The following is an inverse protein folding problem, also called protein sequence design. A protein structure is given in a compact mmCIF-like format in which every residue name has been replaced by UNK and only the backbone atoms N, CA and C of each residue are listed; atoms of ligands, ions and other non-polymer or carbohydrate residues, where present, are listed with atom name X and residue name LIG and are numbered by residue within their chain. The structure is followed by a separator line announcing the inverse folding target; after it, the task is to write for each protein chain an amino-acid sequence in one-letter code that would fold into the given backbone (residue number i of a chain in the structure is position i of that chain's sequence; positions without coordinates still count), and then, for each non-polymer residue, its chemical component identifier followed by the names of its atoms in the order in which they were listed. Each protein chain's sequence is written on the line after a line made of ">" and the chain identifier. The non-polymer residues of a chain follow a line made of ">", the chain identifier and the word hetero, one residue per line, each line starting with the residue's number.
data_IF_820582895884
#
_entry.id   IF_820582895884
#
_cell.length_a   1.000
_cell.length_b   1.000
_cell.length_c   1.000
_cell.angle_alpha   90.00
_cell.angle_beta   90.00
_cell.angle_gamma   90.00
#
_symmetry.space_group_name_H-M   'P 1'
#
loop_
_entity.id
_entity.type
_entity.pdbx_description
1 polymer ?
#
# COMPACT_ATOMS: atom_id res chain seq x y z
N UNK A 1 -20.28 -13.93 -85.80
CA UNK A 1 -20.78 -14.42 -84.56
C UNK A 1 -20.31 -15.63 -83.24
N UNK A 2 -19.80 -14.36 -82.44
CA UNK A 2 -19.70 -15.14 -81.23
C UNK A 2 -20.20 -14.27 -80.33
N UNK A 3 -20.91 -14.15 -79.46
CA UNK A 3 -21.08 -13.59 -77.92
C UNK A 3 -20.19 -13.87 -76.78
N UNK A 4 -19.76 -13.11 -76.15
CA UNK A 4 -18.92 -13.35 -74.90
C UNK A 4 -20.07 -13.61 -73.50
N UNK A 5 -19.82 -14.37 -72.98
CA UNK A 5 -20.84 -14.53 -71.80
C UNK A 5 -20.10 -14.39 -70.43
N UNK A 6 -21.14 -13.09 -69.48
CA UNK A 6 -20.46 -12.50 -68.39
C UNK A 6 -21.35 -13.70 -67.39
N UNK A 7 -20.80 -14.70 -66.60
CA UNK A 7 -20.99 -14.94 -65.54
C UNK A 7 -21.07 -14.51 -64.05
N UNK A 8 -22.08 -14.02 -63.61
CA UNK A 8 -22.08 -13.55 -61.84
C UNK A 8 -21.72 -14.22 -61.10
N UNK A 9 -21.23 -14.21 -60.13
CA UNK A 9 -20.94 -15.11 -59.12
C UNK A 9 -20.85 -14.21 -57.79
N UNK A 10 -21.24 -13.62 -57.02
CA UNK A 10 -20.83 -13.15 -55.45
C UNK A 10 -21.83 -12.84 -54.53
N UNK A 11 -22.32 -14.24 -53.98
CA UNK A 11 -23.18 -14.10 -52.56
C UNK A 11 -22.63 -14.68 -51.39
N UNK A 12 -21.03 -15.25 -51.57
CA UNK A 12 -20.44 -15.79 -50.62
C UNK A 12 -19.75 -14.78 -49.71
N UNK A 13 -19.20 -13.69 -50.07
CA UNK A 13 -18.73 -12.94 -49.33
C UNK A 13 -19.42 -12.16 -48.58
N UNK A 14 -20.77 -11.76 -48.65
CA UNK A 14 -21.41 -11.00 -47.80
C UNK A 14 -21.61 -11.79 -46.33
N UNK A 15 -21.66 -13.46 -46.75
CA UNK A 15 -22.13 -14.13 -45.42
C UNK A 15 -21.12 -14.24 -44.37
N UNK A 16 -19.59 -14.23 -44.98
CA UNK A 16 -18.55 -14.10 -44.25
C UNK A 16 -18.25 -13.27 -43.60
N UNK A 17 -18.44 -12.01 -44.16
CA UNK A 17 -18.31 -10.58 -43.43
C UNK A 17 -19.14 -10.56 -42.54
N UNK A 18 -20.65 -11.10 -42.15
CA UNK A 18 -21.90 -10.94 -41.34
C UNK A 18 -21.20 -12.14 -40.60
N UNK A 19 -20.52 -12.74 -40.26
CA UNK A 19 -20.11 -13.83 -39.13
C UNK A 19 -18.64 -13.01 -38.60
N UNK A 20 -17.73 -13.08 -39.51
CA UNK A 20 -17.00 -11.88 -39.17
C UNK A 20 -17.21 -10.82 -38.14
N UNK A 21 -18.36 -9.86 -38.84
CA UNK A 21 -18.95 -8.76 -37.81
C UNK A 21 -19.64 -9.46 -35.98
N UNK A 22 -20.26 -10.65 -36.14
CA UNK A 22 -20.88 -10.98 -35.04
C UNK A 22 -20.34 -11.78 -34.32
N UNK A 23 -19.13 -12.65 -35.03
CA UNK A 23 -17.97 -12.58 -34.06
C UNK A 23 -17.36 -11.71 -33.01
N UNK A 24 -16.76 -10.78 -34.11
CA UNK A 24 -16.67 -9.20 -33.46
C UNK A 24 -17.42 -8.71 -31.99
N UNK A 25 -18.42 -8.64 -32.39
CA UNK A 25 -19.36 -7.67 -31.79
C UNK A 25 -19.63 -9.41 -30.17
N UNK A 26 -19.66 -10.37 -30.55
CA UNK A 26 -19.66 -11.10 -29.20
C UNK A 26 -18.32 -11.71 -28.68
N UNK A 27 -17.55 -10.93 -29.53
CA UNK A 27 -15.69 -10.25 -28.40
C UNK A 27 -15.33 -9.19 -28.35
N UNK A 28 -16.72 -8.07 -28.41
CA UNK A 28 -16.59 -6.75 -27.86
C UNK A 28 -17.69 -7.05 -26.33
N UNK A 29 -18.38 -7.83 -26.51
CA UNK A 29 -18.78 -7.62 -24.83
C UNK A 29 -17.63 -8.08 -23.88
N UNK A 30 -16.62 -7.56 -24.16
CA UNK A 30 -16.21 -7.08 -22.22
C UNK A 30 -17.08 -7.00 -21.26
N UNK A 31 -17.17 -8.13 -20.28
CA UNK A 31 -17.83 -8.32 -18.87
C UNK A 31 -17.26 -6.78 -18.83
N UNK A 32 -18.26 -5.47 -18.83
CA UNK A 32 -17.98 -4.47 -17.93
C UNK A 32 -17.86 -4.65 -16.72
N UNK A 33 -16.60 -3.97 -16.28
CA UNK A 33 -16.57 -3.80 -14.90
C UNK A 33 -18.16 -2.95 -14.20
N UNK A 34 -18.99 -3.21 -14.50
CA UNK A 34 -20.24 -3.09 -13.79
C UNK A 34 -19.47 -3.27 -12.32
N UNK A 35 -19.47 -1.71 -11.99
CA UNK A 35 -19.29 -1.66 -10.26
C UNK A 35 -20.31 -2.32 -9.51
N UNK A 36 -19.97 -3.35 -8.72
CA UNK A 36 -21.15 -4.23 -7.84
C UNK A 36 -21.79 -3.07 -7.11
N UNK A 37 -23.25 -3.02 -7.28
CA UNK A 37 -23.79 -1.82 -6.91
C UNK A 37 -23.80 -2.18 -5.39
N UNK A 38 -23.10 -0.74 -4.66
CA UNK A 38 -23.35 -0.38 -3.25
C UNK A 38 -24.56 -0.60 -2.35
N UNK A 39 -24.44 -0.92 -2.27
CA UNK A 39 -25.99 -1.63 -1.25
C UNK A 39 -26.43 -0.55 0.05
N UNK A 40 -25.13 -0.28 0.84
CA UNK A 40 -25.14 0.65 1.96
C UNK A 40 -24.07 1.94 2.03
N UNK A 41 -24.75 2.95 2.21
CA UNK A 41 -23.64 3.74 2.67
C UNK A 41 -23.26 4.09 4.30
N UNK A 42 -22.07 3.98 4.45
CA UNK A 42 -22.02 4.83 5.99
C UNK A 42 -20.66 5.83 6.14
N UNK A 43 -21.44 6.96 6.76
CA UNK A 43 -20.65 8.00 6.47
C UNK A 43 -19.89 8.39 8.00
N UNK A 44 -18.49 8.48 7.73
CA UNK A 44 -17.36 9.21 8.35
C UNK A 44 -17.28 10.70 8.60
N UNK A 45 -17.30 10.97 9.90
CA UNK A 45 -17.04 12.51 9.37
C UNK A 45 -16.40 12.89 11.21
N UNK A 46 -15.04 13.36 11.19
CA UNK A 46 -14.43 13.21 12.40
C UNK A 46 -14.95 14.30 13.30
N UNK A 47 -15.65 15.31 13.23
CA UNK A 47 -16.77 16.78 13.54
C UNK A 47 -18.20 15.91 14.33
N UNK A 48 -17.85 14.79 13.84
CA UNK A 48 -19.60 13.75 14.58
C UNK A 48 -20.76 14.24 13.88
N UNK A 49 -20.58 14.26 12.21
CA UNK A 49 -21.49 15.01 11.41
C UNK A 49 -22.43 13.52 10.71
N UNK A 50 -21.20 12.55 10.40
CA UNK A 50 -21.69 11.50 9.96
C UNK A 50 -21.84 10.41 11.54
N UNK A 51 -22.50 8.99 10.28
CA UNK A 51 -22.48 7.20 11.00
C UNK A 51 -21.73 7.62 11.84
N UNK A 52 -20.38 7.78 11.99
CA UNK A 52 -19.09 7.70 13.28
C UNK A 52 -17.86 8.93 12.73
N UNK A 53 -17.27 8.75 13.91
CA UNK A 53 -16.37 10.05 13.80
C UNK A 53 -15.27 9.52 13.87
N UNK A 54 -14.86 8.29 13.82
CA UNK A 54 -13.80 6.92 13.33
C UNK A 54 -13.59 6.26 12.12
N UNK A 55 -12.76 6.08 11.56
CA UNK A 55 -13.11 5.06 10.46
C UNK A 55 -13.01 3.64 10.90
N UNK A 56 -12.31 3.09 11.99
CA UNK A 56 -12.51 1.75 12.33
C UNK A 56 -13.98 1.33 12.85
N UNK A 57 -14.27 2.39 13.50
CA UNK A 57 -15.84 1.88 13.77
C UNK A 57 -16.41 1.84 12.84
N UNK A 58 -16.74 2.59 11.53
CA UNK A 58 -17.69 2.66 10.83
C UNK A 58 -17.28 1.16 9.94
N UNK A 59 -16.11 0.42 10.07
CA UNK A 59 -15.54 -0.59 9.56
C UNK A 59 -16.22 -1.77 10.53
N UNK A 60 -15.76 -1.81 11.92
CA UNK A 60 -16.52 -2.98 12.51
C UNK A 60 -17.83 -2.90 12.61
N UNK A 61 -18.86 -1.60 12.46
CA UNK A 61 -20.81 -1.68 12.29
C UNK A 61 -20.52 -2.57 10.95
N UNK A 62 -20.02 -3.05 9.88
CA UNK A 62 -20.17 -3.53 9.10
C UNK A 62 -20.51 -5.48 9.26
N UNK A 63 -21.35 -6.32 8.88
CA UNK A 63 -21.32 -7.75 9.45
C UNK A 63 -20.18 -8.61 9.32
N UNK A 64 -19.89 -9.15 10.19
CA UNK A 64 -19.04 -10.18 9.58
C UNK A 64 -19.84 -11.25 8.61
N UNK A 65 -19.07 -11.81 7.70
CA UNK A 65 -19.80 -12.61 6.79
C UNK A 65 -20.51 -11.50 5.73
N UNK A 66 -19.91 -10.30 5.72
CA UNK A 66 -21.04 -9.42 4.69
C UNK A 66 -20.61 -9.74 3.18
N UNK A 67 -21.59 -9.57 2.57
CA UNK A 67 -21.39 -10.48 1.27
C UNK A 67 -21.90 -9.01 -0.05
N UNK A 68 -22.67 -7.81 0.62
CA UNK A 68 -22.98 -7.00 0.07
C UNK A 68 -22.28 -5.95 -0.02
N UNK A 69 -22.01 -5.40 -0.87
CA UNK A 69 -20.82 -4.06 -0.92
C UNK A 69 -20.87 -2.77 -0.44
N UNK A 70 -20.63 -2.66 0.46
CA UNK A 70 -20.83 -1.63 1.54
C UNK A 70 -19.74 -0.57 1.51
N UNK A 71 -19.99 0.80 1.33
CA UNK A 71 -18.94 2.11 1.25
C UNK A 71 -19.25 2.68 2.55
N UNK A 72 -17.84 2.45 2.92
CA UNK A 72 -17.40 3.74 4.07
C UNK A 72 -16.99 4.89 4.00
N UNK A 73 -17.71 5.82 3.24
CA UNK A 73 -17.56 7.31 2.70
C UNK A 73 -16.93 7.94 4.24
N UNK A 74 -15.69 8.41 3.73
CA UNK A 74 -14.95 9.28 4.78
C UNK A 74 -14.87 10.83 4.29
N UNK A 75 -15.57 11.74 5.09
CA UNK A 75 -15.49 13.18 4.58
C UNK A 75 -13.65 13.80 4.87
N UNK A 76 -13.76 14.46 4.21
CA UNK A 76 -12.49 15.36 3.76
C UNK A 76 -12.10 15.70 5.42
N UNK A 77 -10.90 15.56 5.74
CA UNK A 77 -10.18 15.43 6.75
C UNK A 77 -8.87 14.73 7.27
N UNK A 78 -7.91 14.65 7.92
CA UNK A 78 -6.77 14.01 8.94
C UNK A 78 -7.25 13.45 9.73
N UNK A 79 -6.92 12.30 9.91
CA UNK A 79 -7.98 11.01 10.91
C UNK A 79 -6.84 10.44 11.54
N UNK A 80 -6.42 10.72 12.53
CA UNK A 80 -5.21 10.22 13.34
C UNK A 80 -5.60 8.59 14.25
N UNK A 81 -5.94 7.41 13.09
CA UNK A 81 -5.70 6.32 13.58
C UNK A 81 -5.35 4.92 13.17
N UNK A 82 -5.53 3.30 14.01
CA UNK A 82 -4.60 2.62 13.09
C UNK A 82 -6.06 2.15 12.83
N UNK A 83 -6.28 1.34 11.28
CA UNK A 83 -7.42 0.47 10.40
C UNK A 83 -7.21 -0.74 10.53
N UNK A 84 -7.94 -1.66 11.02
CA UNK A 84 -7.82 -2.64 10.22
C UNK A 84 -8.63 -3.04 9.77
N UNK A 85 -8.84 -3.87 8.63
CA UNK A 85 -10.50 -4.16 8.14
C UNK A 85 -9.90 -5.99 8.26
N UNK A 86 -10.58 -6.25 9.24
CA UNK A 86 -10.54 -7.62 9.31
C UNK A 86 -11.15 -8.27 8.65
N UNK A 87 -10.26 -10.06 8.58
CA UNK A 87 -10.43 -11.08 7.28
C UNK A 87 -11.84 -11.48 7.31
N UNK A 88 -12.96 -10.93 8.71
CA UNK A 88 -14.68 -11.55 8.32
C UNK A 88 -15.47 -10.53 7.53
N UNK A 89 -14.96 -9.21 7.73
CA UNK A 89 -15.40 -7.91 7.02
C UNK A 89 -15.15 -7.80 5.20
N UNK A 90 -15.48 -8.89 4.98
CA UNK A 90 -15.40 -8.83 3.33
C UNK A 90 -16.22 -7.11 2.27
N UNK A 91 -16.21 -7.36 1.61
CA UNK A 91 -16.88 -6.56 0.35
C UNK A 91 -17.13 -4.69 1.03
N UNK A 92 -15.81 -4.53 1.10
CA UNK A 92 -16.01 -2.96 1.52
C UNK A 92 -15.41 -1.83 0.34
N UNK A 93 -15.66 -0.86 0.35
CA UNK A 93 -15.05 0.17 -0.27
C UNK A 93 -14.99 1.45 0.49
N UNK A 94 -13.56 1.62 1.01
CA UNK A 94 -13.39 2.53 1.32
C UNK A 94 -13.53 3.90 0.66
N UNK A 95 -13.80 5.06 0.62
CA UNK A 95 -13.88 6.06 -0.35
C UNK A 95 -14.12 7.27 0.81
N UNK A 96 -12.82 8.04 -0.24
CA UNK A 96 -12.61 9.57 1.16
C UNK A 96 -13.58 10.75 -0.28
N UNK A 97 -13.41 12.10 0.02
CA UNK A 97 -13.65 13.20 -0.63
C UNK A 97 -12.11 13.52 -1.07
N UNK A 98 -11.39 12.74 -1.33
CA UNK A 98 -10.49 13.03 -2.29
C UNK A 98 -8.96 13.14 -1.62
N UNK A 99 -8.28 12.52 -2.13
CA UNK A 99 -6.88 12.13 -1.94
C UNK A 99 -5.64 12.56 -1.38
N UNK A 100 -5.96 13.80 -1.48
CA UNK A 100 -5.27 15.01 -0.88
C UNK A 100 -6.35 15.83 0.14
N UNK A 101 -7.38 15.66 0.18
CA UNK A 101 -8.04 15.88 1.38
C UNK A 101 -8.63 15.02 2.75
N UNK A 102 -8.74 13.99 2.63
CA UNK A 102 -8.92 12.71 3.27
C UNK A 102 -7.42 11.87 3.57
N UNK A 103 -7.16 11.96 4.26
CA UNK A 103 -6.13 11.03 4.85
C UNK A 103 -6.06 10.20 6.00
N UNK A 104 -5.87 8.92 6.35
CA UNK A 104 -5.70 7.84 7.70
C UNK A 104 -4.41 8.13 7.73
N UNK A 105 -3.53 8.31 9.20
CA UNK A 105 -2.59 8.83 9.76
C UNK A 105 -1.85 8.26 11.04
N UNK A 106 -1.02 7.40 11.10
CA UNK A 106 -0.49 7.66 12.23
C UNK A 106 0.79 6.96 12.38
N UNK A 107 1.91 6.91 13.25
CA UNK A 107 3.24 6.75 13.78
C UNK A 107 3.74 5.64 14.37
N UNK A 108 3.23 4.16 14.50
CA UNK A 108 3.16 2.87 14.85
C UNK A 108 4.82 2.81 14.19
N UNK A 109 5.56 2.40 14.61
CA UNK A 109 6.89 2.03 14.31
C UNK A 109 7.48 0.46 15.08
N UNK A 110 8.12 -1.00 14.55
CA UNK A 110 8.40 -1.63 15.07
C UNK A 110 9.19 -1.78 16.11
N UNK A 111 8.90 -2.12 17.42
CA UNK A 111 9.88 -2.05 18.49
C UNK A 111 10.52 -3.60 18.94
N UNK A 112 11.17 -3.84 18.23
CA UNK A 112 11.81 -5.37 17.94
C UNK A 112 13.28 -5.84 17.66
N UNK A 113 13.69 -6.54 18.30
CA UNK A 113 15.14 -7.00 18.08
C UNK A 113 14.81 -7.64 16.53
N UNK A 114 16.22 -8.23 15.96
CA UNK A 114 16.31 -8.63 14.93
C UNK A 114 15.77 -10.37 14.57
N UNK A 115 15.79 -10.89 15.57
CA UNK A 115 15.46 -12.07 16.14
C UNK A 115 14.23 -12.15 16.23
N UNK A 116 12.99 -11.01 17.19
CA UNK A 116 12.05 -10.98 16.82
C UNK A 116 11.38 -10.59 15.81
N UNK A 117 12.02 -10.04 14.29
CA UNK A 117 11.59 -9.63 13.12
C UNK A 117 11.56 -10.84 12.37
N UNK A 118 12.76 -11.57 12.17
CA UNK A 118 13.03 -12.78 11.41
C UNK A 118 13.26 -13.90 11.84
N UNK A 119 12.70 -14.12 12.83
CA UNK A 119 12.71 -15.53 13.19
C UNK A 119 10.79 -16.22 13.74
N UNK A 120 10.29 -17.06 12.83
CA UNK A 120 9.46 -17.31 13.21
C UNK A 120 9.19 -18.59 12.30
N UNK A 121 10.06 -19.24 12.28
CA UNK A 121 9.78 -21.05 11.34
C UNK A 121 8.53 -21.33 11.76
N UNK A 122 7.73 -21.23 12.66
CA UNK A 122 6.67 -21.97 13.06
C UNK A 122 5.39 -20.83 14.31
N UNK A 123 5.42 -19.77 13.64
CA UNK A 123 4.34 -19.06 14.19
C UNK A 123 3.08 -19.37 13.98
N UNK A 124 2.07 -19.64 14.95
CA UNK A 124 0.61 -19.65 14.61
C UNK A 124 0.27 -18.40 14.23
N UNK A 125 -0.94 -18.58 13.24
CA UNK A 125 -1.61 -17.53 12.73
C UNK A 125 -2.02 -16.15 13.23
N UNK A 126 -1.82 -16.06 14.52
CA UNK A 126 -1.66 -14.92 15.85
C UNK A 126 -0.40 -14.50 15.85
N UNK A 127 0.68 -14.45 15.58
CA UNK A 127 2.12 -14.07 15.71
C UNK A 127 2.98 -13.25 14.36
N UNK A 128 2.19 -12.13 14.08
CA UNK A 128 2.63 -11.29 13.03
C UNK A 128 4.01 -10.79 13.30
N UNK A 129 4.73 -10.43 12.68
CA UNK A 129 5.99 -9.69 13.00
C UNK A 129 5.76 -8.19 13.41
N UNK A 130 6.38 -7.84 14.50
CA UNK A 130 6.26 -6.31 14.80
C UNK A 130 6.38 -4.91 13.97
N UNK A 131 6.78 -5.44 12.67
CA UNK A 131 7.06 -4.68 11.41
C UNK A 131 5.29 -5.00 10.91
N UNK A 132 4.81 -5.97 10.37
CA UNK A 132 3.49 -6.31 9.76
C UNK A 132 2.49 -5.34 11.03
N UNK A 133 2.41 -5.51 12.33
CA UNK A 133 1.55 -4.89 13.45
C UNK A 133 1.88 -3.04 13.08
N UNK A 134 2.91 -2.67 13.02
CA UNK A 134 3.55 -1.60 12.92
C UNK A 134 2.37 -0.41 11.41
N UNK A 135 1.67 -1.06 10.45
CA UNK A 135 0.95 -0.35 9.63
C UNK A 135 -0.12 0.62 9.85
N UNK A 136 -0.29 1.42 9.51
CA UNK A 136 -1.33 2.83 9.95
C UNK A 136 -3.07 1.56 9.54
N UNK A 137 -2.53 1.28 8.18
CA UNK A 137 -3.77 0.79 7.77
C UNK A 137 -3.68 -0.76 6.86
N UNK A 138 -4.41 -2.00 7.87
CA UNK A 138 -4.20 -2.67 7.44
C UNK A 138 -5.30 -3.30 6.57
N UNK A 139 -5.09 -4.40 5.64
CA UNK A 139 -6.19 -5.17 4.87
C UNK A 139 -6.01 -6.80 4.63
N UNK A 140 -7.05 -7.03 5.93
CA UNK A 140 -6.88 -9.31 6.08
C UNK A 140 -7.97 -9.47 5.08
N UNK A 141 -8.89 -8.69 4.73
CA UNK A 141 -10.60 -9.24 3.85
C UNK A 141 -10.47 -9.31 2.51
N UNK A 142 -10.95 -10.14 1.97
CA UNK A 142 -11.24 -10.23 0.78
C UNK A 142 -12.17 -9.28 0.09
N UNK A 143 -11.96 -8.83 -1.50
CA UNK A 143 -12.62 -8.05 -1.85
C UNK A 143 -13.10 -6.78 -1.27
N UNK A 144 -11.78 -6.00 -1.22
CA UNK A 144 -11.50 -4.74 -0.49
C UNK A 144 -11.20 -3.56 -1.55
N UNK A 145 -11.79 -2.93 -1.97
CA UNK A 145 -11.44 -1.11 -2.31
C UNK A 145 -11.22 -0.03 -1.80
N UNK A 146 -10.51 0.71 -2.14
CA UNK A 146 -10.14 2.03 -1.60
C UNK A 146 -10.06 2.98 -2.26
N UNK A 147 -10.65 3.89 -2.60
CA UNK A 147 -10.04 5.07 -3.63
C UNK A 147 -10.49 6.76 -2.63
N UNK A 148 -9.79 7.59 -3.21
CA UNK A 148 -10.01 9.28 -3.08
C UNK A 148 -9.47 9.19 -1.64
N UNK A 149 -8.64 8.19 -1.55
CA UNK A 149 -7.95 8.75 0.00
C UNK A 149 -6.67 8.35 -0.13
N UNK A 150 -6.02 8.83 1.34
CA UNK A 150 -4.61 8.30 1.39
C UNK A 150 -4.19 8.05 2.62
N UNK A 151 -2.98 6.86 2.68
CA UNK A 151 -2.48 6.39 3.67
C UNK A 151 -1.71 6.56 4.28
N UNK A 152 -1.19 7.06 5.35
CA UNK A 152 0.15 7.82 5.33
C UNK A 152 0.89 7.12 7.31
N UNK A 153 1.95 6.72 7.26
CA UNK A 153 3.02 6.35 8.26
C UNK A 153 3.48 7.62 8.34
N UNK A 154 3.58 8.51 9.10
CA UNK A 154 3.87 9.89 9.46
C UNK A 154 4.87 10.11 10.59
N UNK A 155 6.12 10.12 10.28
CA UNK A 155 6.86 10.77 11.31
C UNK A 155 7.39 11.96 11.47
N UNK A 156 6.99 12.87 12.09
CA UNK A 156 6.97 14.22 11.91
C UNK A 156 7.67 15.31 13.40
N UNK A 157 7.94 15.58 13.31
CA UNK A 157 9.07 15.81 14.08
C UNK A 157 9.94 15.24 15.60
N UNK A 158 9.84 13.87 14.61
CA UNK A 158 10.45 12.78 15.55
C UNK A 158 11.71 12.57 15.73
N UNK A 159 12.47 11.99 16.77
CA UNK A 159 13.87 11.57 17.36
C UNK A 159 14.48 10.21 16.57
N UNK A 160 14.45 9.94 16.12
CA UNK A 160 15.15 8.76 15.69
C UNK A 160 16.56 8.00 16.24
N UNK A 161 16.15 8.10 17.23
CA UNK A 161 17.58 7.43 17.93
C UNK A 161 18.21 6.23 17.89
N UNK A 162 19.72 6.11 16.90
CA UNK A 162 20.23 4.94 16.95
C UNK A 162 20.64 4.01 18.20
N UNK A 163 20.48 2.93 18.50
CA UNK A 163 20.40 1.82 19.76
C UNK A 163 21.82 1.07 19.27
N UNK A 164 22.68 1.58 18.10
CA UNK A 164 23.84 0.49 17.90
C UNK A 164 25.11 0.69 18.98
N UNK A 165 25.67 -0.37 19.25
CA UNK A 165 27.00 -0.06 20.23
C UNK A 165 27.81 0.95 19.74
N UNK A 166 28.32 1.72 20.54
CA UNK A 166 29.98 2.62 20.07
C UNK A 166 30.82 2.34 19.09
N UNK A 167 31.56 2.64 17.73
CA UNK A 167 32.41 2.09 17.60
C UNK A 167 33.71 1.35 18.65
N UNK A 168 34.14 0.57 18.90
CA UNK A 168 35.16 -0.34 19.60
C UNK A 168 34.91 -0.90 20.31
N UNK A 169 33.46 -0.68 20.69
CA UNK A 169 33.10 -1.50 22.33
C UNK A 169 32.35 -2.98 22.14
N UNK A 170 32.54 -3.39 20.72
CA UNK A 170 32.44 -4.85 19.92
C UNK A 170 33.82 -5.25 19.67
N UNK A 171 34.03 -6.46 19.60
CA UNK A 171 35.40 -7.45 19.36
C UNK A 171 35.37 -7.73 17.79
N UNK A 172 34.62 -7.89 17.46
CA UNK A 172 33.83 -7.66 15.50
C UNK A 172 33.91 -6.04 15.48
N UNK A 173 34.71 -6.12 13.32
CA UNK A 173 34.22 -5.13 12.95
C UNK A 173 32.78 -4.88 13.02
N UNK A 174 32.08 -3.78 13.35
CA UNK A 174 30.62 -3.43 13.29
C UNK A 174 30.18 -3.24 12.38
N UNK A 175 29.58 -3.78 11.48
CA UNK A 175 28.57 -3.26 10.39
C UNK A 175 27.70 -2.11 10.62
N UNK A 176 27.79 -0.91 10.45
CA UNK A 176 26.50 0.11 10.32
C UNK A 176 25.19 -0.34 10.12
N UNK A 177 24.50 -0.16 10.49
CA UNK A 177 22.49 -0.11 11.15
C UNK A 177 22.08 0.40 9.39
N UNK A 178 20.83 0.18 9.17
CA UNK A 178 20.17 0.95 8.49
C UNK A 178 18.74 1.74 8.75
N UNK A 179 18.04 2.37 8.64
CA UNK A 179 16.80 3.58 9.34
C UNK A 179 15.99 3.18 8.25
N UNK A 180 15.99 2.49 7.15
CA UNK A 180 14.57 2.28 6.30
C UNK A 180 15.38 1.21 5.56
N UNK A 181 14.41 0.36 4.80
CA UNK A 181 14.24 -0.62 3.39
C UNK A 181 13.02 -0.02 3.09
N UNK A 182 12.78 0.35 2.34
CA UNK A 182 11.87 0.71 1.27
C UNK A 182 11.60 -0.13 -0.03
N UNK A 183 10.46 -0.82 0.10
CA UNK A 183 10.78 -2.18 -1.08
C UNK A 183 9.37 -1.80 -2.65
N UNK A 184 9.17 -0.74 -2.58
CA UNK A 184 8.33 -0.30 -3.70
C UNK A 184 9.07 -0.64 -4.77
N UNK A 185 8.03 -1.70 -5.90
CA UNK A 185 7.93 -2.52 -6.99
C UNK A 185 8.35 -1.58 -8.07
N UNK A 186 7.61 -0.80 -8.69
CA UNK A 186 7.39 -0.51 -9.68
C UNK A 186 7.18 1.53 -9.35
N UNK A 187 7.94 1.94 -10.64
CA UNK A 187 8.21 3.79 -10.48
C UNK A 187 7.01 4.28 -10.35
N UNK A 188 5.46 3.78 -10.81
CA UNK A 188 4.13 4.28 -10.88
C UNK A 188 3.49 3.94 -9.76
N UNK A 189 3.92 3.18 -8.44
CA UNK A 189 3.46 2.96 -7.07
C UNK A 189 3.51 3.78 -6.97
N UNK A 190 2.74 4.50 -6.23
CA UNK A 190 1.94 5.76 -5.02
C UNK A 190 2.98 5.19 -4.03
N UNK A 191 3.55 5.51 -2.99
CA UNK A 191 3.95 5.79 -1.96
C UNK A 191 5.61 5.79 -1.57
N UNK A 192 5.77 6.29 -0.94
CA UNK A 192 7.37 6.22 -0.35
C UNK A 192 7.35 6.61 1.15
N UNK A 193 8.23 6.27 1.98
CA UNK A 193 8.74 6.62 3.08
C UNK A 193 8.96 8.46 3.42
N UNK A 194 8.70 9.12 3.86
CA UNK A 194 8.74 10.90 4.48
C UNK A 194 9.08 10.59 6.18
N UNK A 195 10.24 11.37 6.37
CA UNK A 195 10.74 11.75 7.61
C UNK A 195 10.69 13.56 7.60
N UNK A 196 9.76 14.05 8.11
CA UNK A 196 9.95 15.36 7.97
C UNK A 196 10.40 16.05 9.27
N UNK A 197 11.17 17.35 9.90
CA UNK A 197 11.41 17.29 11.17
C UNK A 197 12.19 16.48 11.35
N UNK A 198 12.53 17.59 13.06
CA UNK A 198 12.81 16.04 13.93
C UNK A 198 14.53 16.06 13.86
N UNK A 199 15.46 14.46 14.23
CA UNK A 199 16.69 14.77 14.58
C UNK A 199 16.91 13.31 14.59
N UNK A 200 17.77 12.72 13.44
CA UNK A 200 18.44 11.29 13.28
C UNK A 200 19.86 11.44 14.52
N UNK A 201 19.73 10.49 15.45
CA UNK A 201 21.00 10.59 16.61
C UNK A 201 21.09 8.93 17.36
N UNK A 202 21.98 9.26 18.60
CA UNK A 202 22.28 8.11 19.16
C UNK A 202 23.41 7.54 19.10
N UNK A 203 23.39 5.98 19.20
CA UNK A 203 24.94 5.70 19.22
C UNK A 203 24.93 4.97 17.63
N UNK A 204 26.51 4.39 17.93
CA UNK A 204 26.86 3.73 16.65
C UNK A 204 27.33 4.15 15.26
N UNK A 205 26.46 3.45 14.10
CA UNK A 205 27.23 3.98 12.39
C UNK A 205 25.68 3.62 12.01
N UNK A 206 24.78 4.35 11.23
CA UNK A 206 24.37 3.64 10.74
C UNK A 206 23.79 4.70 9.08
N UNK A 207 23.52 3.70 8.23
CA UNK A 207 22.79 4.87 6.87
C UNK A 207 21.67 4.81 7.04
N UNK A 208 20.84 5.84 6.48
CA UNK A 208 19.32 6.32 6.37
C UNK A 208 18.60 5.36 5.73
N UNK A 209 19.50 4.52 4.90
CA UNK A 209 19.12 3.26 4.59
C UNK A 209 19.42 2.41 3.52
N UNK A 210 18.46 1.55 2.82
CA UNK A 210 18.83 0.99 1.56
C UNK A 210 17.51 0.94 0.89
N UNK A 211 18.00 0.10 -0.46
CA UNK A 211 16.82 -0.18 -1.39
C UNK A 211 16.28 -1.45 -1.52
N UNK A 212 15.23 -2.03 -0.56
CA UNK A 212 14.92 -3.45 -1.26
C UNK A 212 14.37 -3.58 -2.22
N UNK A 213 13.60 -2.89 -3.12
CA UNK A 213 13.52 -2.93 -4.43
C UNK A 213 13.90 -1.50 -5.12
N UNK A 214 13.80 -2.34 -6.79
CA UNK A 214 14.79 -1.16 -7.81
C UNK A 214 13.74 -0.05 -7.40
N UNK A 215 12.57 0.66 -6.89
CA UNK A 215 11.73 1.78 -7.08
C UNK A 215 11.76 2.58 -5.52
N UNK A 216 12.80 1.95 -5.11
CA UNK A 216 12.72 2.57 -3.32
C UNK A 216 12.70 4.31 -3.25
N UNK A 217 12.06 5.04 -2.03
CA UNK A 217 11.68 5.92 -2.10
C UNK A 217 11.78 6.53 -0.80
N UNK A 218 12.50 7.16 -0.22
CA UNK A 218 12.72 7.88 1.13
C UNK A 218 13.31 9.27 1.26
N UNK A 219 12.29 9.93 1.75
CA UNK A 219 12.79 11.28 2.26
C UNK A 219 13.49 11.54 3.09
N UNK A 220 14.24 12.48 3.76
CA UNK A 220 14.58 13.43 4.68
C UNK A 220 14.54 14.61 4.47
N UNK A 221 13.64 14.92 4.83
CA UNK A 221 12.89 16.74 4.86
C UNK A 221 13.43 17.65 6.22
N UNK A 222 14.29 18.30 6.30
CA UNK A 222 14.25 19.69 7.69
C UNK A 222 14.96 18.75 8.97
N UNK A 223 15.29 17.32 8.73
CA UNK A 223 16.17 16.65 9.70
C UNK A 223 17.19 16.65 10.16
N UNK A 224 17.43 17.23 11.09
CA UNK A 224 19.17 17.21 11.85
C UNK A 224 19.33 15.65 12.00
N UNK A 225 20.89 15.64 11.76
CA UNK A 225 21.53 14.14 11.62
C UNK A 225 22.81 14.46 12.11
N UNK A 226 22.57 13.50 13.48
CA UNK A 226 24.35 13.87 14.29
C UNK A 226 25.08 13.00 13.42
N UNK A 227 26.08 12.76 13.93
CA UNK A 227 27.48 12.03 13.39
C UNK A 227 27.69 10.61 13.61
N UNK A 228 26.06 9.67 14.11
CA UNK A 228 25.59 8.61 13.68
C UNK A 228 25.47 8.55 12.27
N UNK A 229 25.27 8.95 11.63
CA UNK A 229 24.73 9.11 10.13
C UNK A 229 26.44 8.68 9.35
N UNK A 230 26.39 7.68 8.77
CA UNK A 230 27.42 7.75 7.40
C UNK A 230 27.81 8.38 6.72
N UNK A 231 28.15 8.95 6.18
CA UNK A 231 28.69 10.32 5.41
C UNK A 231 28.45 9.87 4.30
N UNK A 232 28.39 8.28 3.75
CA UNK A 232 27.85 7.91 2.55
C UNK A 232 26.63 7.71 2.09
N UNK A 233 25.74 8.08 3.75
CA UNK A 233 24.16 8.38 3.71
C UNK A 233 23.57 6.80 3.29
N UNK A 234 23.42 6.19 1.83
CA UNK A 234 22.47 5.26 1.76
C UNK A 234 23.78 3.68 1.25
N UNK A 235 23.30 2.63 1.16
CA UNK A 235 24.10 1.76 1.12
C UNK A 235 23.25 0.70 -0.33
N UNK A 236 23.76 0.21 -0.63
CA UNK A 236 23.06 -0.64 -1.97
C UNK A 236 22.80 -2.55 -1.24
N UNK A 237 21.69 -2.53 -1.77
CA UNK A 237 20.99 -3.59 -1.26
C UNK A 237 21.90 -4.63 -2.08
N UNK A 238 22.47 -5.87 -1.19
CA UNK A 238 23.16 -7.06 -2.06
C UNK A 238 22.84 -7.91 -2.16
N UNK A 239 21.09 -8.56 -2.55
CA UNK A 239 21.03 -9.47 -2.75
C UNK A 239 21.32 -11.10 -2.26
N UNK A 240 22.71 -11.19 -2.60
CA UNK A 240 24.03 -11.69 -2.63
C UNK A 240 24.59 -12.66 -1.34
N UNK A 241 24.09 -11.74 -0.06
CA UNK A 241 25.01 -11.96 0.86
C UNK A 241 23.72 -11.93 1.86
N UNK A 242 22.77 -11.85 1.88
CA UNK A 242 21.69 -11.52 3.31
C UNK A 242 20.45 -12.59 3.28
N UNK A 243 21.01 -13.93 1.90
CA UNK A 243 19.53 -14.92 2.42
C UNK A 243 20.34 -16.45 3.31
#
# INVERSE_FOLDING_TARGET
>A
MHPFCFSSSSSASSLLVLHLLLLLLLRLSSPSLAWAPVSRTITVDRQGRGDFSTVQSAVDSVPDGNRDWVKVHVNAGSYWEKVTIPKQKDNILLEGDGSSSTDISFNAHAHAGIDQIMRHPNAELDEYSPTFLSATFTVLADNFVARDISFKSIYEDCVLASVMPPPGTTSTTQQPGWVTAHARLHAGSPGGMVFKGGAVTGTGRIYLGRAWNGFATVVFYGTRMDDVVVPQGWEAWNAGNDV
#
